data_IF_525813669076
#
_entry.id   IF_525813669076
#
_cell.length_a   1.000
_cell.length_b   1.000
_cell.length_c   1.000
_cell.angle_alpha   90.00
_cell.angle_beta   90.00
_cell.angle_gamma   90.00
#
_symmetry.space_group_name_H-M   'P 1'
#
loop_
_entity.id
_entity.type
_entity.pdbx_description
1 polymer ?
#
# COMPACT_ATOMS: atom_id res chain seq x y z
N UNK A 1 41.15 -36.01 -16.82
CA UNK A 1 40.16 -35.13 -16.00
C UNK A 1 40.58 -33.28 -16.23
N UNK A 2 41.50 -33.11 -16.10
CA UNK A 2 42.01 -31.63 -16.63
C UNK A 2 41.07 -30.97 -17.55
N UNK A 3 41.07 -31.53 -18.47
CA UNK A 3 39.91 -30.72 -19.42
C UNK A 3 38.44 -30.45 -19.36
N UNK A 4 38.13 -31.55 -18.70
CA UNK A 4 36.53 -31.66 -18.12
C UNK A 4 36.41 -30.39 -17.10
N UNK A 5 37.30 -30.42 -15.99
CA UNK A 5 37.29 -29.18 -15.10
C UNK A 5 37.41 -27.52 -16.30
N UNK A 6 37.70 -27.62 -17.00
CA UNK A 6 37.91 -26.25 -18.17
C UNK A 6 36.59 -25.82 -18.65
N UNK A 7 36.44 -26.99 -18.96
CA UNK A 7 35.04 -26.88 -19.81
C UNK A 7 34.02 -26.15 -18.93
N UNK A 8 33.77 -27.06 -18.06
CA UNK A 8 32.40 -26.72 -16.95
C UNK A 8 32.77 -25.19 -16.51
N UNK A 9 34.00 -24.84 -15.92
CA UNK A 9 35.09 -23.09 -15.36
C UNK A 9 34.33 -22.35 -16.52
N UNK A 10 34.96 -22.86 -17.73
CA UNK A 10 34.22 -21.60 -18.90
C UNK A 10 32.93 -21.54 -18.99
N UNK A 11 31.83 -22.63 -18.87
CA UNK A 11 30.41 -22.64 -19.33
C UNK A 11 29.70 -22.02 -17.85
N UNK A 12 30.24 -21.43 -16.89
CA UNK A 12 29.95 -21.24 -15.70
C UNK A 12 30.43 -19.84 -15.71
N UNK A 13 31.46 -19.40 -16.11
CA UNK A 13 31.99 -18.42 -15.89
C UNK A 13 30.94 -17.28 -17.44
N UNK A 14 30.73 -18.28 -18.71
CA UNK A 14 29.64 -17.49 -19.69
C UNK A 14 28.33 -17.22 -19.16
N UNK A 15 27.83 -17.78 -18.39
CA UNK A 15 26.57 -17.84 -17.60
C UNK A 15 26.47 -16.96 -16.66
N UNK A 16 27.38 -16.95 -15.94
CA UNK A 16 27.29 -15.83 -14.77
C UNK A 16 27.61 -14.32 -15.87
N UNK A 17 28.49 -14.06 -16.70
CA UNK A 17 28.52 -13.12 -17.38
C UNK A 17 26.73 -12.44 -18.03
N UNK A 18 26.34 -13.71 -18.57
CA UNK A 18 24.56 -13.84 -19.14
C UNK A 18 23.58 -12.92 -17.83
N UNK A 19 23.90 -13.39 -17.02
CA UNK A 19 22.97 -13.12 -15.74
C UNK A 19 23.19 -11.34 -15.12
N UNK A 20 24.37 -11.57 -15.26
CA UNK A 20 24.75 -9.87 -15.29
C UNK A 20 24.33 -8.64 -16.57
N UNK A 21 24.22 -9.32 -17.78
CA UNK A 21 23.89 -8.61 -18.72
C UNK A 21 22.27 -8.55 -18.97
N UNK A 22 21.62 -9.33 -18.15
CA UNK A 22 20.38 -9.25 -17.85
C UNK A 22 19.79 -7.69 -17.25
N UNK A 23 19.96 -6.32 -17.94
CA UNK A 23 19.40 -5.66 -17.40
C UNK A 23 18.18 -6.14 -17.15
N UNK A 24 17.20 -5.79 -15.83
CA UNK A 24 15.79 -5.51 -15.66
C UNK A 24 15.15 -4.41 -16.20
N UNK A 25 14.79 -4.14 -17.75
CA UNK A 25 14.17 -3.44 -18.02
C UNK A 25 12.31 -3.65 -18.04
N UNK A 26 11.97 -3.15 -16.58
CA UNK A 26 10.65 -2.79 -16.74
C UNK A 26 10.86 -1.96 -15.57
N UNK A 27 10.84 -0.82 -16.03
CA UNK A 27 10.56 0.45 -15.38
C UNK A 27 9.19 0.93 -16.21
N UNK A 28 7.83 0.43 -15.47
CA UNK A 28 6.95 0.16 -16.61
C UNK A 28 6.47 2.11 -16.32
N UNK A 29 6.71 2.50 -17.25
CA UNK A 29 6.29 4.21 -17.27
C UNK A 29 4.56 4.04 -16.83
N UNK A 30 4.35 4.20 -15.88
CA UNK A 30 3.06 4.13 -15.00
C UNK A 30 2.54 5.40 -14.75
N UNK A 31 1.53 6.00 -15.82
CA UNK A 31 0.71 7.25 -15.83
C UNK A 31 0.40 7.41 -14.27
N UNK A 32 0.38 8.73 -13.92
CA UNK A 32 0.44 9.12 -12.26
C UNK A 32 -1.10 9.05 -12.17
N UNK A 33 -1.83 7.55 -10.86
CA UNK A 33 -3.23 7.42 -10.58
C UNK A 33 -3.93 9.21 -10.35
N UNK A 34 -4.89 8.82 -10.69
CA UNK A 34 -5.74 10.26 -10.52
C UNK A 34 -6.67 9.86 -9.20
N UNK A 35 -6.61 10.32 -8.48
CA UNK A 35 -6.98 10.25 -7.13
C UNK A 35 -8.63 10.48 -6.72
N UNK A 36 -9.28 11.48 -7.70
CA UNK A 36 -10.54 11.67 -8.20
C UNK A 36 -11.41 9.84 -8.50
N UNK A 37 -10.86 9.62 -9.26
CA UNK A 37 -11.18 8.32 -9.37
C UNK A 37 -11.07 7.21 -8.50
N UNK A 38 -10.26 7.17 -7.99
CA UNK A 38 -9.95 6.44 -7.17
C UNK A 38 -10.70 6.46 -5.66
N UNK A 39 -11.13 7.73 -5.23
CA UNK A 39 -12.38 8.21 -4.22
C UNK A 39 -13.58 7.68 -4.92
N UNK A 40 -13.96 7.57 -6.46
CA UNK A 40 -15.31 7.62 -6.74
C UNK A 40 -15.59 5.70 -6.55
N UNK A 41 -14.38 4.89 -7.19
CA UNK A 41 -14.53 3.60 -7.32
C UNK A 41 -14.27 2.89 -5.78
N UNK A 42 -13.73 3.21 -5.04
CA UNK A 42 -13.48 2.60 -3.20
C UNK A 42 -14.02 3.21 -2.76
N UNK A 43 -15.60 2.65 -2.73
CA UNK A 43 -16.23 2.57 -1.11
C UNK A 43 -16.25 1.59 0.24
N UNK A 44 -15.17 0.73 -0.35
CA UNK A 44 -15.53 -0.62 0.81
C UNK A 44 -13.70 -1.19 0.18
N UNK A 45 -13.24 -1.53 1.04
CA UNK A 45 -11.79 -2.07 1.17
C UNK A 45 -11.12 -2.45 2.12
N UNK A 46 -10.21 -3.75 1.88
CA UNK A 46 -9.39 -3.79 3.00
C UNK A 46 -7.83 -3.26 3.05
N UNK A 47 -7.48 -3.66 3.61
CA UNK A 47 -6.03 -3.14 3.81
C UNK A 47 -5.17 -3.99 4.81
N UNK A 48 -3.75 -4.45 3.78
CA UNK A 48 -3.12 -5.16 4.19
C UNK A 48 -1.45 -4.22 5.27
N UNK A 49 -1.28 -3.59 6.24
CA UNK A 49 -0.63 -2.93 6.86
C UNK A 49 0.34 -3.23 7.72
N UNK A 50 1.57 -3.09 8.18
CA UNK A 50 2.12 -3.89 9.42
C UNK A 50 2.13 -2.44 10.66
N UNK A 51 1.19 -2.51 11.17
CA UNK A 51 1.04 -1.37 11.82
C UNK A 51 1.69 -1.14 12.97
N UNK A 52 2.50 -2.22 13.66
CA UNK A 52 2.93 -2.19 14.87
C UNK A 52 4.36 -2.91 14.82
N UNK A 53 4.92 -3.04 13.31
CA UNK A 53 6.23 -3.09 12.75
C UNK A 53 7.18 -4.72 13.70
N UNK A 54 6.42 -5.77 14.09
CA UNK A 54 6.80 -7.29 14.51
C UNK A 54 6.60 -7.74 13.15
N UNK A 55 6.51 -8.00 12.21
CA UNK A 55 6.41 -8.51 10.98
C UNK A 55 5.47 -9.34 10.38
N UNK A 56 4.18 -9.37 10.84
CA UNK A 56 3.15 -9.37 10.53
C UNK A 56 2.39 -8.26 9.54
N UNK A 57 1.14 -8.72 8.32
CA UNK A 57 0.42 -7.89 8.00
C UNK A 57 -0.66 -7.86 8.58
N UNK A 58 -1.24 -6.41 9.10
CA UNK A 58 -2.71 -6.40 9.68
C UNK A 58 -3.03 -5.79 9.05
N UNK A 59 -4.80 -6.61 9.13
CA UNK A 59 -5.79 -6.29 8.02
C UNK A 59 -7.17 -5.07 8.89
N UNK A 60 -7.26 -4.10 7.82
CA UNK A 60 -8.01 -3.00 8.04
C UNK A 60 -8.88 -2.76 7.38
N UNK A 61 -10.21 -3.04 7.69
CA UNK A 61 -11.02 -2.76 6.80
C UNK A 61 -11.73 -1.59 6.82
N UNK A 62 -11.77 -0.64 5.58
CA UNK A 62 -11.79 0.81 5.46
C UNK A 62 -13.20 1.01 4.56
N UNK A 63 -14.35 1.98 5.28
CA UNK A 63 -15.42 2.04 4.57
C UNK A 63 -15.29 3.34 3.86
N UNK A 64 -16.20 4.21 2.90
CA UNK A 64 -16.30 5.85 2.43
C UNK A 64 -17.77 5.94 2.99
N UNK A 65 -17.87 6.76 3.71
CA UNK A 65 -19.07 7.49 4.33
C UNK A 65 -19.13 9.04 3.77
N UNK A 66 -18.07 10.06 3.72
CA UNK A 66 -18.78 11.26 3.06
C UNK A 66 -17.53 11.93 2.05
N UNK A 67 -18.39 11.26 0.82
CA UNK A 67 -17.48 11.74 -0.50
C UNK A 67 -18.17 13.26 -1.24
N UNK A 68 -17.47 14.25 -1.32
CA UNK A 68 -17.30 15.23 -2.16
C UNK A 68 -16.70 15.31 -3.38
N UNK A 69 -17.81 15.23 -4.85
CA UNK A 69 -17.07 15.59 -6.19
C UNK A 69 -16.84 16.56 -6.54
N UNK A 70 -17.29 17.72 -5.89
CA UNK A 70 -17.25 19.22 -6.11
C UNK A 70 -15.84 19.24 -5.40
N UNK A 71 -14.96 18.98 -4.59
CA UNK A 71 -13.64 19.16 -3.99
C UNK A 71 -13.24 17.39 -3.85
N UNK A 72 -12.82 17.08 -4.18
CA UNK A 72 -12.37 15.44 -4.60
C UNK A 72 -12.02 15.01 -3.15
N UNK A 73 -12.35 14.54 -2.13
CA UNK A 73 -12.34 14.33 -0.93
C UNK A 73 -13.55 13.54 0.20
N UNK A 74 -13.11 12.62 0.35
CA UNK A 74 -13.80 11.71 0.96
C UNK A 74 -13.25 11.72 2.85
N UNK A 75 -14.18 10.57 3.75
CA UNK A 75 -14.23 10.23 5.05
C UNK A 75 -13.52 9.29 4.77
N UNK A 76 -12.63 8.16 4.71
CA UNK A 76 -12.81 6.59 5.10
C UNK A 76 -12.92 6.59 6.98
N UNK A 77 -13.88 5.66 7.34
CA UNK A 77 -13.60 4.90 8.21
C UNK A 77 -13.08 3.66 8.41
N UNK A 78 -11.68 3.47 9.01
CA UNK A 78 -11.01 2.58 9.17
C UNK A 78 -11.84 1.81 10.74
N UNK A 79 -11.68 0.37 10.27
CA UNK A 79 -12.10 -0.23 10.77
C UNK A 79 -11.22 -1.41 11.69
N UNK A 80 -10.28 -1.32 13.01
CA UNK A 80 -9.75 -2.44 13.32
C UNK A 80 -10.50 -3.29 13.92
N UNK A 81 -10.35 -4.65 14.04
CA UNK A 81 -11.29 -5.52 14.44
C UNK A 81 -10.55 -5.91 15.44
N UNK A 82 -10.94 -5.83 16.84
CA UNK A 82 -9.91 -6.52 18.08
C UNK A 82 -10.38 -7.55 17.99
N UNK A 83 -8.99 -8.55 18.19
CA UNK A 83 -8.80 -9.62 18.34
C UNK A 83 -7.99 -10.39 18.91
N UNK A 84 -7.49 -11.16 19.19
CA UNK A 84 -6.31 -12.13 20.63
C UNK A 84 -6.55 -10.61 22.09
N UNK A 85 -8.05 -10.34 22.54
CA UNK A 85 -7.98 -9.69 24.11
C UNK A 85 -7.72 -7.92 23.35
N UNK A 86 -7.60 -7.84 22.50
CA UNK A 86 -7.16 -6.17 22.01
C UNK A 86 -8.68 -5.40 21.39
N UNK A 87 -9.04 -4.48 21.78
CA UNK A 87 -10.35 -3.86 21.52
C UNK A 87 -10.81 -3.23 20.33
N UNK A 88 -12.07 -3.62 19.34
CA UNK A 88 -12.15 -2.88 18.74
C UNK A 88 -12.10 -1.43 18.76
N UNK A 89 -11.61 -1.10 17.24
CA UNK A 89 -11.32 0.96 16.78
C UNK A 89 -11.27 0.82 16.22
N UNK A 90 -12.67 2.05 15.66
CA UNK A 90 -12.74 2.97 14.43
C UNK A 90 -12.32 4.57 14.27
N UNK A 91 -11.95 4.02 13.52
CA UNK A 91 -10.56 5.63 13.03
C UNK A 91 -10.95 6.15 11.92
N UNK A 92 -12.00 8.01 11.91
CA UNK A 92 -12.23 8.27 10.38
C UNK A 92 -11.43 9.21 10.25
N UNK A 93 -10.63 9.10 8.91
CA UNK A 93 -9.43 9.75 8.28
C UNK A 93 -10.55 10.50 7.04
N UNK A 94 -10.07 11.86 7.05
CA UNK A 94 -10.36 12.78 6.66
C UNK A 94 -9.53 12.63 5.47
N UNK A 95 -9.50 12.86 4.14
CA UNK A 95 -9.04 12.36 3.11
C UNK A 95 -9.11 13.72 1.79
N UNK A 96 -8.29 14.39 1.34
CA UNK A 96 -8.50 15.12 0.03
C UNK A 96 -7.35 14.75 -0.71
N UNK A 97 -7.67 15.43 -2.23
CA UNK A 97 -6.65 15.65 -3.35
C UNK A 97 -5.81 16.31 -2.84
N UNK A 98 -4.76 16.30 -3.15
CA UNK A 98 -3.72 17.21 -2.91
C UNK A 98 -2.97 18.03 -4.04
N UNK A 99 -2.23 18.69 -4.56
CA UNK A 99 -1.57 19.46 -5.56
C UNK A 99 -1.24 18.59 -7.22
N UNK A 100 -0.33 17.28 -6.43
CA UNK A 100 -0.03 16.63 -7.65
C UNK A 100 -1.23 15.39 -7.53
N UNK A 101 -1.31 14.98 -9.19
CA UNK A 101 -2.59 13.70 -8.96
C UNK A 101 -2.12 12.66 -8.72
N UNK A 102 -1.32 12.26 -8.19
CA UNK A 102 -1.11 11.00 -7.16
C UNK A 102 -1.03 11.87 -5.89
N UNK A 103 -0.88 12.77 -5.44
CA UNK A 103 -0.89 12.57 -3.99
C UNK A 103 -2.29 12.96 -3.07
N UNK A 104 -1.97 12.48 -1.91
CA UNK A 104 -3.64 13.06 -0.97
C UNK A 104 -3.09 13.19 0.04
N UNK A 105 -4.30 14.60 0.78
CA UNK A 105 -3.63 14.84 2.20
C UNK A 105 -4.62 14.21 3.07
N UNK A 106 -4.41 14.11 4.20
CA UNK A 106 -5.18 13.36 5.03
C UNK A 106 -5.03 13.50 6.68
N UNK A 107 -5.59 13.52 7.36
CA UNK A 107 -5.34 13.54 9.10
C UNK A 107 -6.64 12.58 9.22
N UNK A 108 -6.54 12.60 11.09
CA UNK A 108 -7.74 12.09 11.87
C UNK A 108 -8.53 12.88 11.83
N UNK A 109 -10.20 12.51 11.15
CA UNK A 109 -10.85 13.52 11.11
C UNK A 109 -11.22 14.19 12.72
N UNK A 110 -10.96 13.55 13.81
CA UNK A 110 -11.55 14.12 15.13
C UNK A 110 -9.74 14.75 15.69
N UNK A 111 -8.79 14.97 15.18
CA UNK A 111 -7.67 15.57 15.23
C UNK A 111 -7.34 16.84 14.92
N UNK A 112 -6.74 17.57 15.64
CA UNK A 112 -6.41 18.52 14.94
C UNK A 112 -5.12 18.58 14.34
N UNK A 113 -4.60 18.11 14.12
CA UNK A 113 -2.86 17.64 13.82
C UNK A 113 -3.21 18.42 11.97
N UNK A 114 -2.05 18.88 11.63
CA UNK A 114 -2.08 19.35 10.44
C UNK A 114 -2.53 18.27 9.10
N UNK A 115 -3.21 18.31 8.35
CA UNK A 115 -2.77 17.40 7.54
C UNK A 115 -1.03 16.66 6.75
N UNK A 116 -1.45 15.46 6.93
CA UNK A 116 -0.47 14.68 6.00
C UNK A 116 -0.05 14.37 5.17
N UNK A 117 0.65 14.38 4.30
CA UNK A 117 0.40 14.25 2.56
C UNK A 117 1.03 12.57 2.07
N UNK A 118 0.22 11.68 1.54
CA UNK A 118 0.69 10.85 1.49
C UNK A 118 0.59 10.43 -0.12
N UNK A 119 0.50 9.55 -0.88
CA UNK A 119 1.08 8.95 -2.45
C UNK A 119 0.38 8.05 -2.74
N UNK A 120 -0.42 7.65 -4.24
CA UNK A 120 -0.62 6.44 -4.35
C UNK A 120 -0.01 6.69 -5.84
N UNK A 121 0.62 4.91 -5.37
CA UNK A 121 1.62 4.62 -6.42
C UNK A 121 1.20 4.00 -7.41
N UNK A 122 -0.21 3.15 -7.52
CA UNK A 122 -1.12 2.50 -8.75
C UNK A 122 -2.13 2.36 -8.40
N UNK A 123 -3.08 2.07 -9.19
CA UNK A 123 -4.37 1.86 -9.29
C UNK A 123 -4.84 1.73 -10.46
N UNK A 124 -5.69 0.02 -10.65
CA UNK A 124 -6.23 -0.23 -11.32
C UNK A 124 -8.08 0.84 -11.61
N UNK A 125 -8.28 1.41 -10.54
CA UNK A 125 -9.49 2.01 -10.82
C UNK A 125 -10.54 0.80 -10.30
N UNK A 126 -10.66 -0.13 -9.59
CA UNK A 126 -11.46 -1.35 -10.04
C UNK A 126 -11.50 -1.88 -8.07
N UNK A 127 -10.38 -2.59 -8.44
CA UNK A 127 -9.43 -3.38 -7.20
C UNK A 127 -8.62 -3.41 -6.47
N UNK A 128 -7.65 -2.55 -7.21
CA UNK A 128 -6.64 -2.38 -6.71
C UNK A 128 -6.02 -0.79 -6.64
N UNK A 129 -5.67 -0.28 -5.51
CA UNK A 129 -4.67 1.07 -5.34
C UNK A 129 -4.03 0.59 -4.04
N UNK A 130 -2.74 1.14 -4.57
CA UNK A 130 -1.52 0.85 -3.71
C UNK A 130 -1.20 2.62 -3.54
N UNK A 131 -0.90 2.72 -2.37
CA UNK A 131 -0.73 3.65 -1.81
C UNK A 131 0.57 3.90 -0.38
N UNK A 132 1.20 4.72 -0.22
CA UNK A 132 2.67 5.39 0.42
C UNK A 132 2.01 6.69 1.63
N UNK A 133 2.24 5.80 2.92
CA UNK A 133 1.88 7.07 3.81
C UNK A 133 3.00 7.39 4.44
N UNK A 134 3.30 8.51 4.90
CA UNK A 134 4.35 9.05 5.69
C UNK A 134 4.54 8.16 7.00
N UNK A 135 5.82 7.96 7.68
CA UNK A 135 6.63 7.53 8.34
C UNK A 135 5.71 7.32 9.86
N UNK A 136 4.79 6.55 10.62
CA UNK A 136 3.97 6.98 11.42
C UNK A 136 5.07 7.36 12.56
N UNK A 137 5.68 8.75 12.69
CA UNK A 137 6.48 8.96 14.14
C UNK A 137 5.93 9.05 15.25
N UNK A 138 6.38 7.53 15.97
CA UNK A 138 6.91 7.82 17.25
C UNK A 138 8.04 6.79 17.38
N UNK A 139 9.31 8.20 17.02
CA UNK A 139 10.18 7.18 18.13
C UNK A 139 11.48 6.48 17.11
N UNK A 140 10.53 5.94 16.36
CA UNK A 140 11.67 5.22 14.92
C UNK A 140 11.14 5.30 13.72
N UNK A 141 12.12 5.06 13.03
CA UNK A 141 12.35 5.61 11.54
C UNK A 141 11.62 4.37 10.52
N UNK A 142 10.39 4.91 10.80
CA UNK A 142 9.37 3.98 9.90
C UNK A 142 9.27 4.08 8.15
N UNK A 143 10.67 3.36 7.51
CA UNK A 143 9.94 3.08 6.26
C UNK A 143 8.46 2.48 5.79
N UNK A 144 7.30 3.14 5.94
CA UNK A 144 5.85 2.40 5.58
C UNK A 144 6.25 2.16 4.29
N UNK A 145 7.20 0.81 3.75
CA UNK A 145 6.62 0.27 2.46
C UNK A 145 4.92 -0.71 2.97
N UNK A 146 4.30 0.33 3.42
CA UNK A 146 2.77 -0.23 3.19
C UNK A 146 2.10 -0.26 1.86
N UNK A 147 1.81 -1.73 1.39
CA UNK A 147 1.64 -1.93 0.12
C UNK A 147 0.01 -2.36 0.28
N UNK A 148 -0.58 -0.98 0.50
CA UNK A 148 -2.42 -1.09 0.87
C UNK A 148 -2.15 -1.77 -0.45
N UNK A 149 -3.31 -3.09 -0.68
CA UNK A 149 -4.21 -3.76 -1.51
C UNK A 149 -5.17 -3.63 -0.88
N UNK A 150 -6.00 -2.42 -1.87
CA UNK A 150 -7.84 -2.67 -1.59
C UNK A 150 -8.36 -3.59 -2.47
N UNK A 151 -8.69 -4.54 -2.70
CA UNK A 151 -9.54 -5.64 -2.69
C UNK A 151 -10.91 -5.22 -2.68
N UNK A 152 -11.70 -4.55 -3.84
CA UNK A 152 -13.44 -4.94 -3.62
C UNK A 152 -14.19 -6.05 -3.73
N UNK A 153 -13.42 -7.14 -4.09
CA UNK A 153 -14.20 -8.51 -3.77
C UNK A 153 -13.09 -9.38 -3.04
N UNK A 154 -14.39 -10.42 -2.08
CA UNK A 154 -14.32 -11.38 -1.34
C UNK A 154 -13.41 -10.55 0.55
N UNK A 155 -14.42 -10.00 0.68
CA UNK A 155 -14.25 -9.93 2.12
C UNK A 155 -14.47 -10.85 3.22
N UNK A 156 -15.04 -12.17 2.59
CA UNK A 156 -15.44 -13.71 3.06
C UNK A 156 -14.46 -14.18 3.05
N UNK A 157 -13.59 -14.51 2.72
CA UNK A 157 -12.04 -15.61 2.66
C UNK A 157 -10.77 -15.08 3.22
N UNK A 158 -10.55 -13.95 3.76
CA UNK A 158 -9.28 -13.58 4.41
C UNK A 158 -8.97 -13.91 5.53
N UNK A 159 -8.59 -15.16 5.68
CA UNK A 159 -8.34 -15.95 7.44
C UNK A 159 -6.92 -16.09 7.61
N UNK A 160 -6.24 -15.36 7.01
CA UNK A 160 -4.46 -15.64 7.25
C UNK A 160 -3.71 -14.24 7.77
N UNK A 161 -4.74 -12.82 8.09
CA UNK A 161 -3.90 -11.73 8.67
C UNK A 161 -4.24 -12.32 10.06
N UNK A 162 -3.11 -11.93 10.92
CA UNK A 162 -3.03 -11.16 12.09
C UNK A 162 -3.43 -9.70 11.97
N UNK A 163 -3.78 -9.49 13.13
CA UNK A 163 -4.17 -8.33 13.53
C UNK A 163 -3.68 -7.53 14.52
N UNK A 164 -3.77 -6.38 15.27
CA UNK A 164 -2.75 -5.38 15.95
C UNK A 164 -3.56 -5.56 17.50
#
# INVERSE_FOLDING_TARGET
>A
MQQVFRVVSLTFRVLALLLVLGKAEHQLLRERPDLAKVFQGFRSSVALFDVDQDGDLDCVSAVQEDYDESVPSVTYVWILKGVNGHEAKNISYYVRRGDAPDEFLFKDKNDEKPLQTGRCIYSDYKNCVLIELPQYSSNSSVQAFGTLFFTSQDIHNMHSCELP
#
